data_IF_186113710971
#
_entry.id   IF_186113710971
#
_cell.length_a   1.000
_cell.length_b   1.000
_cell.length_c   1.000
_cell.angle_alpha   90.00
_cell.angle_beta   90.00
_cell.angle_gamma   90.00
#
_symmetry.space_group_name_H-M   'P 1'
#
loop_
_entity.id
_entity.type
_entity.pdbx_description
1 polymer ?
#
# COMPACT_ATOMS: atom_id res chain seq x y z
N UNK A 1 3.82 -14.05 -17.42
CA UNK A 1 3.49 -12.60 -16.70
C UNK A 1 3.41 -11.70 -17.93
N UNK A 2 3.38 -10.49 -17.72
CA UNK A 2 2.85 -9.35 -18.17
C UNK A 2 4.00 -8.91 -19.48
N UNK A 3 5.49 -8.61 -18.73
CA UNK A 3 6.53 -8.06 -18.76
C UNK A 3 8.38 -9.37 -18.84
N UNK A 4 8.01 -10.50 -18.13
CA UNK A 4 9.10 -11.30 -17.37
C UNK A 4 8.70 -12.52 -17.17
N UNK A 5 9.57 -13.17 -17.57
CA UNK A 5 9.18 -14.99 -17.74
C UNK A 5 9.61 -15.05 -15.99
N UNK A 6 8.57 -15.50 -15.18
CA UNK A 6 8.55 -16.01 -13.88
C UNK A 6 9.41 -17.12 -13.95
N UNK A 7 9.83 -18.28 -14.08
CA UNK A 7 11.17 -19.00 -14.49
C UNK A 7 12.31 -18.54 -14.66
N UNK A 8 12.49 -17.52 -15.64
CA UNK A 8 13.79 -17.43 -15.60
C UNK A 8 14.36 -16.11 -15.08
N UNK A 9 13.54 -15.32 -15.32
CA UNK A 9 13.20 -13.63 -15.06
C UNK A 9 14.12 -12.69 -16.05
N UNK A 10 13.88 -13.85 -17.52
CA UNK A 10 14.26 -13.01 -18.22
C UNK A 10 12.98 -11.79 -18.58
N UNK A 11 13.71 -10.78 -19.04
CA UNK A 11 12.69 -9.70 -19.89
C UNK A 11 11.66 -10.75 -20.70
N UNK A 12 10.90 -10.11 -20.90
CA UNK A 12 10.28 -10.74 -22.83
C UNK A 12 10.50 -9.71 -24.04
N UNK A 13 10.40 -9.90 -24.85
CA UNK A 13 11.06 -8.94 -25.85
C UNK A 13 10.30 -7.63 -25.86
N UNK A 14 10.55 -6.51 -26.52
CA UNK A 14 9.26 -5.28 -26.53
C UNK A 14 8.61 -5.59 -27.39
N UNK A 15 8.45 -6.09 -28.28
CA UNK A 15 7.28 -6.70 -28.88
C UNK A 15 6.32 -7.32 -28.58
N UNK A 16 6.83 -8.50 -27.49
CA UNK A 16 5.86 -9.22 -26.48
C UNK A 16 5.33 -8.46 -25.47
N UNK A 17 6.21 -7.39 -25.00
CA UNK A 17 5.60 -6.83 -23.75
C UNK A 17 4.45 -5.77 -24.34
N UNK A 18 4.67 -5.22 -25.25
CA UNK A 18 3.90 -4.18 -26.28
C UNK A 18 2.20 -4.77 -26.47
N UNK A 19 2.42 -5.80 -27.31
CA UNK A 19 1.31 -7.08 -27.90
C UNK A 19 0.81 -7.34 -25.81
N UNK A 20 1.20 -7.62 -24.99
CA UNK A 20 0.66 -8.02 -23.55
C UNK A 20 -0.24 -6.32 -23.14
N UNK A 21 0.68 -5.44 -23.22
CA UNK A 21 -0.20 -4.15 -22.52
C UNK A 21 -1.30 -4.11 -23.84
N UNK A 22 -1.08 -4.39 -24.99
CA UNK A 22 -2.25 -3.80 -25.70
C UNK A 22 -3.56 -4.67 -25.37
N UNK A 23 -3.29 -6.29 -25.19
CA UNK A 23 -4.53 -6.62 -24.71
C UNK A 23 -4.73 -6.51 -23.33
N UNK A 24 -3.76 -6.02 -22.26
CA UNK A 24 -4.69 -5.65 -21.39
C UNK A 24 -5.56 -4.37 -21.79
N UNK A 25 -4.89 -3.65 -22.47
CA UNK A 25 -6.05 -2.04 -22.93
C UNK A 25 -7.29 -2.43 -23.31
N UNK A 26 -7.09 -3.55 -24.12
CA UNK A 26 -8.46 -3.77 -24.86
C UNK A 26 -9.39 -4.66 -23.97
N UNK A 27 -8.99 -5.30 -23.28
CA UNK A 27 -9.40 -6.19 -21.79
C UNK A 27 -10.50 -4.82 -20.89
N UNK A 28 -9.51 -4.00 -20.54
CA UNK A 28 -10.23 -2.15 -19.64
C UNK A 28 -10.80 -2.33 -20.34
N UNK A 29 -10.82 -2.04 -21.90
CA UNK A 29 -11.52 -0.95 -22.23
C UNK A 29 -13.43 -1.39 -22.63
N UNK A 30 -13.23 -2.90 -22.78
CA UNK A 30 -14.18 -4.23 -23.39
C UNK A 30 -15.15 -3.92 -22.15
N UNK A 31 -14.74 -3.23 -20.93
CA UNK A 31 -15.29 -3.33 -19.88
C UNK A 31 -15.39 -1.70 -18.98
N UNK A 32 -15.51 -0.79 -19.96
CA UNK A 32 -15.02 0.48 -19.29
C UNK A 32 -14.35 1.12 -18.18
N UNK A 33 -13.27 -0.13 -18.02
CA UNK A 33 -12.39 -0.08 -16.65
C UNK A 33 -11.73 1.45 -16.93
N UNK A 34 -10.96 2.31 -16.71
CA UNK A 34 -9.95 2.96 -16.50
C UNK A 34 -8.78 2.28 -15.61
N UNK A 35 -7.07 2.22 -16.12
CA UNK A 35 -6.46 1.67 -15.07
C UNK A 35 -5.67 2.59 -13.65
N UNK A 36 -5.90 2.31 -13.00
CA UNK A 36 -5.62 2.43 -11.60
C UNK A 36 -4.26 2.87 -11.16
N UNK A 37 -3.81 3.54 -10.71
CA UNK A 37 -2.38 4.48 -10.59
C UNK A 37 -1.88 3.29 -9.60
N UNK A 38 -2.21 2.18 -8.87
CA UNK A 38 -1.53 1.35 -8.25
C UNK A 38 -1.71 0.01 -8.87
N UNK A 39 -0.53 -0.60 -9.15
CA UNK A 39 0.30 -1.95 -9.65
C UNK A 39 0.47 -2.73 -8.71
N UNK A 40 -0.54 -3.86 -8.38
CA UNK A 40 -0.23 -5.21 -8.01
C UNK A 40 -0.05 -5.65 -8.32
N UNK A 41 1.65 -6.25 -8.72
CA UNK A 41 2.07 -7.25 -9.50
C UNK A 41 2.00 -8.87 -9.16
N UNK A 42 1.44 -9.97 -9.35
CA UNK A 42 2.02 -11.31 -8.79
C UNK A 42 3.39 -11.12 -8.64
N UNK A 43 3.30 -11.80 -7.43
CA UNK A 43 5.20 -11.79 -6.86
C UNK A 43 5.62 -10.61 -6.95
N UNK A 44 4.97 -9.72 -7.03
CA UNK A 44 5.65 -7.94 -7.45
C UNK A 44 7.00 -8.41 -8.10
N UNK A 45 6.62 -9.07 -9.36
CA UNK A 45 7.67 -9.33 -10.83
C UNK A 45 6.99 -8.22 -11.95
N UNK A 46 8.09 -7.58 -12.16
CA UNK A 46 7.76 -6.68 -13.18
C UNK A 46 9.36 -6.33 -13.71
N UNK A 47 9.14 -6.52 -14.95
CA UNK A 47 10.51 -6.40 -15.84
C UNK A 47 10.51 -4.55 -16.30
N UNK A 48 11.71 -4.26 -15.73
CA UNK A 48 12.15 -2.66 -16.25
C UNK A 48 11.59 -2.36 -17.62
N UNK A 49 11.60 -3.08 -18.44
CA UNK A 49 11.06 -2.22 -19.83
C UNK A 49 9.38 -2.22 -19.74
N UNK A 50 8.83 -2.45 -18.63
CA UNK A 50 7.39 -2.33 -18.84
C UNK A 50 7.08 -1.08 -17.95
N UNK A 51 7.98 -0.58 -17.24
CA UNK A 51 8.19 0.78 -16.80
C UNK A 51 7.37 2.13 -17.17
N UNK A 52 7.99 2.24 -18.22
CA UNK A 52 7.78 3.38 -18.99
C UNK A 52 5.93 3.07 -19.77
N UNK A 53 6.04 2.17 -19.82
CA UNK A 53 4.08 1.88 -20.49
C UNK A 53 3.69 1.76 -19.37
N UNK A 54 3.37 1.04 -18.11
CA UNK A 54 2.86 1.52 -17.10
C UNK A 54 2.73 2.92 -16.69
N UNK A 55 3.35 3.85 -16.65
CA UNK A 55 3.73 4.87 -16.65
C UNK A 55 3.12 5.93 -17.56
N UNK A 56 3.21 5.49 -18.88
CA UNK A 56 1.98 5.84 -20.11
C UNK A 56 0.34 5.79 -19.46
N UNK A 57 0.06 5.19 -18.71
CA UNK A 57 -1.09 4.65 -18.28
C UNK A 57 -1.42 5.49 -17.00
N UNK A 58 -0.55 6.11 -16.49
CA UNK A 58 -0.80 6.72 -15.34
C UNK A 58 -0.66 5.85 -13.89
N UNK A 59 -0.06 4.29 -13.97
CA UNK A 59 0.14 3.80 -13.06
C UNK A 59 1.53 4.04 -12.30
N UNK A 60 1.89 4.49 -11.28
CA UNK A 60 2.77 5.03 -10.84
C UNK A 60 2.87 4.52 -9.10
N UNK A 61 2.05 3.76 -8.79
CA UNK A 61 2.03 3.02 -7.35
C UNK A 61 2.33 1.67 -7.20
N UNK A 62 3.36 0.99 -7.78
CA UNK A 62 3.36 -0.53 -6.85
C UNK A 62 3.51 -0.47 -5.39
N UNK A 63 2.78 -1.66 -5.29
CA UNK A 63 1.96 -2.37 -4.07
C UNK A 63 3.75 -3.32 -3.64
N UNK A 64 4.47 -3.60 -4.36
CA UNK A 64 5.81 -4.69 -4.23
C UNK A 64 6.10 -4.55 -2.55
N UNK A 65 6.49 -5.64 -2.42
CA UNK A 65 7.54 -5.63 -1.19
C UNK A 65 9.19 -6.12 -1.72
N UNK A 66 9.16 -6.02 -3.25
CA UNK A 66 10.32 -6.59 -3.67
C UNK A 66 10.67 -5.17 -4.64
N UNK A 67 11.71 -5.39 -5.37
CA UNK A 67 12.24 -4.43 -6.24
C UNK A 67 11.98 -4.88 -7.92
N UNK A 68 11.67 -3.85 -8.58
CA UNK A 68 11.26 -4.17 -9.85
C UNK A 68 12.41 -4.54 -10.47
N UNK A 69 12.25 -5.43 -11.81
CA UNK A 69 13.29 -6.26 -12.38
C UNK A 69 14.03 -7.31 -12.24
N UNK A 70 13.51 -8.19 -10.91
CA UNK A 70 13.71 -8.99 -10.62
C UNK A 70 12.82 -10.29 -9.96
N UNK A 71 13.14 -11.23 -10.08
CA UNK A 71 12.22 -12.75 -9.83
C UNK A 71 12.28 -12.20 -8.17
N UNK A 72 10.35 -12.53 -7.46
CA UNK A 72 10.41 -12.35 -6.28
C UNK A 72 11.69 -13.32 -5.31
N UNK A 73 12.14 -14.41 -5.88
CA UNK A 73 13.20 -15.20 -4.86
C UNK A 73 14.55 -14.70 -4.93
N UNK A 74 15.15 -13.28 -5.86
CA UNK A 74 16.36 -12.98 -5.84
C UNK A 74 15.99 -11.45 -5.93
N UNK A 75 16.01 -10.99 -4.31
CA UNK A 75 16.19 -9.25 -4.43
C UNK A 75 17.66 -9.00 -4.59
N UNK A 76 17.71 -7.81 -4.81
CA UNK A 76 19.25 -7.01 -4.40
C UNK A 76 19.29 -6.42 -2.84
N UNK A 77 19.92 -6.17 -2.59
CA UNK A 77 20.44 -5.39 -1.04
C UNK A 77 19.82 -4.25 -1.47
N UNK A 78 18.46 -4.00 -1.34
CA UNK A 78 17.82 -2.88 -1.04
C UNK A 78 17.22 -2.12 0.42
N UNK A 79 17.59 -0.91 0.53
CA UNK A 79 16.91 -0.93 2.01
C UNK A 79 16.07 0.61 1.95
N UNK A 80 14.37 -0.06 1.49
CA UNK A 80 13.48 1.01 0.95
C UNK A 80 13.24 2.18 2.70
N UNK A 81 12.74 3.20 2.23
CA UNK A 81 11.99 3.97 3.81
C UNK A 81 10.85 2.98 3.96
N UNK A 82 10.41 3.68 5.24
CA UNK A 82 11.17 4.57 6.54
C UNK A 82 12.14 3.37 7.00
N UNK A 83 11.94 2.36 7.26
CA UNK A 83 12.97 1.26 8.12
C UNK A 83 14.30 0.51 7.02
N UNK A 84 14.06 -0.11 6.29
CA UNK A 84 15.03 -0.76 5.54
C UNK A 84 14.95 -1.91 6.49
N UNK A 85 14.03 -2.68 7.13
CA UNK A 85 14.10 -3.62 8.09
C UNK A 85 13.79 -5.39 7.13
N UNK A 86 14.25 -6.07 7.31
CA UNK A 86 13.71 -7.46 6.57
C UNK A 86 13.41 -8.24 7.48
N UNK A 87 12.24 -9.04 7.34
CA UNK A 87 11.88 -10.01 8.36
C UNK A 87 12.59 -11.07 7.66
N UNK A 88 12.72 -12.06 8.63
CA UNK A 88 13.04 -13.43 8.23
C UNK A 88 12.67 -13.96 6.91
N UNK A 89 11.63 -13.86 6.13
CA UNK A 89 11.50 -13.86 5.07
C UNK A 89 12.40 -12.90 4.02
N UNK A 90 13.21 -12.77 4.67
CA UNK A 90 14.16 -11.66 3.47
C UNK A 90 13.63 -10.29 2.53
N UNK A 91 11.81 -10.37 3.33
CA UNK A 91 11.47 -9.15 3.06
C UNK A 91 11.24 -8.06 3.84
N UNK A 92 10.62 -6.68 3.03
CA UNK A 92 10.36 -5.82 4.00
C UNK A 92 9.77 -5.45 4.25
N UNK A 93 8.75 -5.24 5.58
CA UNK A 93 7.95 -4.96 6.31
C UNK A 93 6.67 -3.68 5.69
N UNK A 94 7.26 -2.70 5.40
CA UNK A 94 6.97 -1.39 5.13
C UNK A 94 7.75 -1.05 3.93
N UNK A 95 7.06 -0.65 3.14
CA UNK A 95 7.69 0.11 2.22
C UNK A 95 7.05 1.69 1.45
N UNK A 96 7.35 2.83 1.81
CA UNK A 96 6.71 3.79 1.75
C UNK A 96 8.33 4.30 1.03
N UNK A 97 8.63 4.45 -0.43
CA UNK A 97 9.60 4.97 -0.60
C UNK A 97 9.88 5.08 -2.53
N UNK A 98 10.29 5.77 -3.12
CA UNK A 98 10.67 6.12 -4.15
C UNK A 98 11.67 4.77 -4.99
N UNK A 99 11.05 4.76 -6.20
CA UNK A 99 12.21 3.58 -6.89
C UNK A 99 13.06 4.00 -7.21
N UNK A 100 14.13 3.38 -6.97
CA UNK A 100 15.87 4.36 -7.26
C UNK A 100 16.05 4.45 -8.56
N UNK A 101 15.32 3.66 -9.82
CA UNK A 101 16.06 3.62 -11.24
C UNK A 101 14.95 4.36 -11.70
N UNK A 102 13.63 4.55 -11.38
CA UNK A 102 12.91 5.24 -11.70
C UNK A 102 12.07 5.68 -10.53
N UNK A 103 11.88 7.26 -10.72
CA UNK A 103 11.49 8.16 -9.29
C UNK A 103 10.20 8.33 -9.94
N UNK A 104 9.65 8.19 -10.57
CA UNK A 104 8.37 8.42 -10.83
C UNK A 104 7.66 7.43 -10.19
N UNK A 105 7.71 6.49 -10.10
CA UNK A 105 7.30 4.92 -9.79
C UNK A 105 7.36 5.38 -7.67
N UNK A 106 6.42 5.20 -7.11
CA UNK A 106 6.72 5.15 -5.40
C UNK A 106 5.86 3.69 -5.00
N UNK A 107 6.63 3.02 -4.17
CA UNK A 107 6.73 1.71 -3.83
C UNK A 107 5.57 2.49 -2.08
N UNK A 108 4.51 1.42 -2.41
CA UNK A 108 3.57 2.21 -1.19
C UNK A 108 3.17 0.24 -1.08
N UNK A 109 3.82 -0.32 -0.10
CA UNK A 109 3.90 -1.88 0.12
C UNK A 109 3.75 -1.99 2.08
N UNK A 110 3.00 -2.68 2.19
CA UNK A 110 3.05 -3.22 3.34
C UNK A 110 2.97 -4.34 3.70
N UNK A 111 3.50 -5.17 4.18
CA UNK A 111 3.73 -6.57 4.44
C UNK A 111 4.55 -7.22 5.54
N UNK A 112 3.94 -6.66 6.92
CA UNK A 112 5.06 -6.53 8.26
C UNK A 112 5.32 -7.78 8.38
N UNK A 113 6.85 -7.84 8.04
CA UNK A 113 7.62 -9.15 7.83
C UNK A 113 8.28 -9.52 9.34
N UNK A 114 7.51 -10.74 9.68
CA UNK A 114 8.35 -11.36 10.65
C UNK A 114 9.58 -10.77 12.08
N UNK A 115 9.05 -9.93 12.59
CA UNK A 115 9.95 -9.71 13.60
C UNK A 115 9.39 -10.05 15.15
N UNK A 116 10.01 -11.27 14.75
CA UNK A 116 9.01 -12.03 16.19
C UNK A 116 7.65 -12.69 15.75
N UNK A 117 7.32 -12.49 16.96
CA UNK A 117 5.83 -13.19 16.74
C UNK A 117 4.56 -11.90 16.09
N UNK A 118 5.55 -10.90 15.85
CA UNK A 118 4.34 -9.59 15.10
C UNK A 118 4.78 -9.42 13.94
N UNK A 119 3.73 -10.36 13.11
CA UNK A 119 3.65 -10.44 11.44
C UNK A 119 2.38 -10.36 10.80
N UNK A 120 2.15 -9.50 10.02
CA UNK A 120 1.43 -9.67 8.56
C UNK A 120 0.43 -11.28 8.23
N UNK A 121 -0.76 -11.68 8.42
CA UNK A 121 -0.57 -12.86 8.05
C UNK A 121 -1.47 -12.26 6.44
N UNK A 122 -0.98 -12.45 5.54
CA UNK A 122 -0.97 -11.62 4.32
C UNK A 122 -2.44 -11.96 4.02
N UNK A 123 -2.35 -13.14 3.58
CA UNK A 123 -4.05 -13.73 3.13
C UNK A 123 -4.62 -13.99 4.11
N UNK A 124 -6.20 -13.13 4.16
CA UNK A 124 -6.98 -13.43 5.63
C UNK A 124 -7.99 -14.50 5.28
N UNK A 125 -7.88 -15.30 4.12
CA UNK A 125 -8.89 -15.97 3.83
C UNK A 125 -8.13 -17.67 3.40
N UNK A 126 -6.82 -17.71 3.45
CA UNK A 126 -5.67 -18.67 3.64
C UNK A 126 -5.99 -19.55 4.38
N UNK A 127 -6.37 -20.72 4.11
CA UNK A 127 -6.49 -21.89 4.86
C UNK A 127 -7.79 -21.53 6.06
N UNK A 128 -8.84 -20.77 5.32
CA UNK A 128 -9.59 -20.65 5.97
C UNK A 128 -11.52 -20.47 5.12
N UNK A 129 -11.35 -20.87 3.77
CA UNK A 129 -12.09 -21.22 2.85
C UNK A 129 -11.96 -22.21 2.42
N UNK A 130 -12.83 -23.00 1.67
CA UNK A 130 -12.82 -24.26 1.04
C UNK A 130 -12.39 -24.11 -0.87
N UNK A 131 -10.62 -23.44 -0.57
CA UNK A 131 -10.22 -23.34 -1.93
C UNK A 131 -8.72 -24.32 -1.77
N UNK A 132 -8.56 -24.85 -2.99
CA UNK A 132 -7.90 -26.27 -2.70
C UNK A 132 -7.89 -26.66 -1.86
N UNK A 133 -8.92 -27.33 -0.85
CA UNK A 133 -8.88 -27.94 0.14
C UNK A 133 -8.03 -27.54 1.47
N UNK A 134 -7.92 -26.14 1.86
CA UNK A 134 -7.37 -25.42 2.81
C UNK A 134 -8.39 -25.72 3.67
N UNK A 135 -9.93 -26.07 3.63
CA UNK A 135 -10.56 -25.92 4.83
C UNK A 135 -12.03 -26.50 4.46
N UNK A 136 -12.48 -27.60 5.05
CA UNK A 136 -13.84 -28.01 4.87
C UNK A 136 -14.96 -27.16 4.81
N UNK A 137 -15.14 -25.77 5.51
CA UNK A 137 -15.88 -25.00 5.13
C UNK A 137 -15.35 -23.84 5.51
N UNK A 138 -15.81 -22.24 4.99
CA UNK A 138 -15.46 -20.64 5.70
C UNK A 138 -15.47 -20.83 7.04
N UNK A 139 -14.45 -20.57 7.62
CA UNK A 139 -14.16 -19.99 8.85
C UNK A 139 -14.17 -18.36 9.59
N UNK A 140 -15.37 -17.92 9.39
CA UNK A 140 -15.84 -16.42 9.48
C UNK A 140 -15.25 -15.79 10.12
N UNK A 141 -15.32 -16.41 11.50
CA UNK A 141 -14.52 -15.88 12.69
C UNK A 141 -13.24 -15.70 12.11
N UNK A 142 -12.49 -16.53 11.81
CA UNK A 142 -10.86 -16.81 11.67
C UNK A 142 -10.17 -15.97 10.78
N UNK A 143 -11.17 -15.67 9.73
CA UNK A 143 -10.75 -14.69 8.80
C UNK A 143 -11.27 -13.20 9.28
N UNK A 144 -12.17 -12.74 9.95
CA UNK A 144 -12.13 -11.55 10.83
C UNK A 144 -11.24 -11.46 11.29
N UNK A 145 -10.58 -12.24 12.09
CA UNK A 145 -9.50 -11.92 13.24
C UNK A 145 -8.70 -12.02 12.87
N UNK A 146 -8.04 -12.40 11.35
CA UNK A 146 -6.44 -11.94 10.64
C UNK A 146 -6.19 -10.91 10.27
N UNK A 147 -7.71 -10.47 9.31
CA UNK A 147 -8.10 -9.00 8.97
C UNK A 147 -7.89 -8.13 10.16
N UNK A 148 -8.72 -7.87 11.11
CA UNK A 148 -8.63 -7.01 12.34
C UNK A 148 -7.03 -7.19 12.62
N UNK A 149 -6.72 -8.13 12.74
CA UNK A 149 -5.26 -8.14 13.43
C UNK A 149 -3.91 -7.51 12.84
N UNK A 150 -4.32 -8.03 11.00
CA UNK A 150 -3.72 -7.08 9.96
C UNK A 150 -4.02 -5.26 9.90
N UNK A 151 -4.78 -5.00 10.18
CA UNK A 151 -5.27 -3.56 10.41
C UNK A 151 -4.62 -3.09 11.28
N UNK A 152 -4.69 -3.45 12.75
CA UNK A 152 -4.56 -3.36 13.73
C UNK A 152 -2.86 -2.75 13.45
N UNK A 153 -2.12 -3.90 13.83
CA UNK A 153 -0.48 -3.60 13.14
C UNK A 153 -0.29 -3.14 12.62
N UNK A 154 -1.13 -2.63 11.40
CA UNK A 154 -0.39 -1.08 10.54
C UNK A 154 -0.57 -0.01 11.07
N UNK A 155 -2.26 0.04 12.29
CA UNK A 155 -2.27 1.49 12.59
C UNK A 155 -1.25 1.61 14.03
N UNK A 156 -0.54 0.27 14.88
CA UNK A 156 0.32 0.59 15.43
C UNK A 156 1.44 0.74 15.42
N UNK A 157 2.03 0.83 13.93
CA UNK A 157 3.36 0.74 13.56
C UNK A 157 2.70 2.76 12.88
N UNK A 158 1.81 3.38 13.21
CA UNK A 158 1.66 4.62 12.50
C UNK A 158 1.66 4.53 11.04
N UNK A 159 1.28 3.29 10.58
CA UNK A 159 1.22 3.42 8.98
C UNK A 159 -0.41 2.97 8.79
N UNK A 160 -0.64 1.90 7.36
CA UNK A 160 -1.84 1.95 7.21
C UNK A 160 -2.30 0.74 7.44
N UNK A 161 -3.60 0.21 7.62
CA UNK A 161 -3.86 -0.93 7.82
C UNK A 161 -3.89 -1.50 6.44
N UNK A 162 -3.75 -2.81 5.90
CA UNK A 162 -4.03 -3.60 4.91
C UNK A 162 -5.10 -4.92 4.72
N UNK A 163 -6.26 -4.64 4.13
CA UNK A 163 -6.55 -6.44 3.81
C UNK A 163 -6.65 -6.62 2.60
N UNK A 164 -5.78 -7.83 2.33
CA UNK A 164 -5.29 -8.66 1.29
C UNK A 164 -5.79 -9.75 1.39
N UNK A 165 -6.52 -10.46 0.30
CA UNK A 165 -6.60 -11.73 -0.21
C UNK A 165 -6.95 -12.01 -1.40
N UNK A 166 -6.53 -13.43 -2.01
CA UNK A 166 -6.35 -13.54 -3.69
C UNK A 166 -7.47 -14.11 -4.27
N UNK A 167 -8.32 -13.41 -5.60
CA UNK A 167 -9.29 -13.74 -5.93
C UNK A 167 -9.64 -15.02 -5.96
N UNK A 168 -9.21 -15.93 -5.98
CA UNK A 168 -9.69 -17.50 -6.35
C UNK A 168 -10.01 -17.69 -4.71
N UNK A 169 -9.73 -17.11 -3.72
CA UNK A 169 -10.14 -17.10 -2.31
C UNK A 169 -11.08 -16.54 -2.53
N UNK A 170 -11.61 -15.53 -2.73
CA UNK A 170 -12.86 -14.49 -2.73
C UNK A 170 -14.36 -15.38 -3.74
N UNK A 171 -13.98 -16.42 -4.56
CA UNK A 171 -14.41 -17.22 -5.45
C UNK A 171 -15.17 -18.46 -4.58
N UNK A 172 -14.38 -18.64 -3.71
CA UNK A 172 -14.34 -19.88 -2.76
C UNK A 172 -15.56 -19.80 -1.68
N UNK A 173 -15.94 -18.32 -1.17
CA UNK A 173 -17.18 -18.16 -0.32
C UNK A 173 -18.01 -17.31 -1.02
N UNK A 174 -19.06 -17.43 -0.08
CA UNK A 174 -20.40 -16.85 -0.19
C UNK A 174 -20.12 -15.07 -0.52
N UNK A 175 -21.02 -14.40 -0.92
CA UNK A 175 -21.21 -13.25 -0.44
C UNK A 175 -21.40 -12.76 0.52
N UNK A 176 -22.81 -13.40 1.61
CA UNK A 176 -22.97 -13.43 2.60
C UNK A 176 -21.87 -13.76 4.01
N UNK A 177 -21.18 -14.70 3.61
CA UNK A 177 -20.01 -14.84 4.06
C UNK A 177 -19.08 -13.64 4.28
N UNK A 178 -18.55 -13.33 2.72
CA UNK A 178 -18.15 -12.35 3.18
C UNK A 178 -17.96 -11.20 3.13
N UNK A 179 -19.35 -10.53 3.33
CA UNK A 179 -20.13 -9.51 3.98
C UNK A 179 -20.01 -9.42 6.03
N UNK A 180 -20.02 -11.21 6.21
CA UNK A 180 -20.20 -11.26 7.50
C UNK A 180 -18.48 -11.36 7.63
N UNK A 181 -17.59 -11.73 7.66
CA UNK A 181 -16.17 -11.40 7.33
C UNK A 181 -15.73 -9.90 7.48
N UNK A 182 -15.86 -9.30 6.66
CA UNK A 182 -15.75 -7.46 6.51
C UNK A 182 -16.76 -7.33 7.68
N UNK A 183 -17.51 -7.39 8.32
CA UNK A 183 -18.11 -6.47 9.24
C UNK A 183 -17.67 -6.96 10.62
N UNK A 184 -17.05 -8.16 10.58
CA UNK A 184 -16.77 -8.88 11.75
C UNK A 184 -15.11 -8.07 12.15
N UNK A 185 -14.55 -7.78 10.63
CA UNK A 185 -13.42 -6.99 11.12
C UNK A 185 -13.31 -5.66 11.52
N UNK A 186 -14.09 -4.72 10.57
CA UNK A 186 -14.97 -3.49 11.12
C UNK A 186 -15.37 -3.54 12.68
N UNK A 187 -15.92 -4.40 13.31
CA UNK A 187 -16.12 -4.55 14.72
C UNK A 187 -15.32 -4.71 15.13
N UNK A 188 -14.22 -5.69 14.55
CA UNK A 188 -12.96 -5.68 15.25
C UNK A 188 -12.47 -4.17 15.78
N UNK A 189 -12.38 -3.27 15.31
CA UNK A 189 -11.49 -1.95 15.28
C UNK A 189 -12.40 -0.90 16.06
N UNK A 190 -13.31 -1.49 16.99
CA UNK A 190 -13.85 -0.83 17.88
C UNK A 190 -12.41 -0.10 19.20
N UNK A 191 -13.29 0.98 19.42
CA UNK A 191 -12.16 1.46 19.97
C UNK A 191 -11.25 2.25 19.46
N UNK A 192 -10.94 2.07 18.05
CA UNK A 192 -9.62 2.72 17.11
C UNK A 192 -10.01 3.70 16.29
N UNK A 193 -9.17 4.61 16.42
CA UNK A 193 -9.23 5.71 15.06
C UNK A 193 -8.55 4.85 13.99
N UNK A 194 -9.70 5.29 13.09
CA UNK A 194 -9.24 4.26 11.88
C UNK A 194 -10.17 5.57 10.41
N UNK A 195 -9.55 5.19 9.30
CA UNK A 195 -10.91 5.89 8.00
C UNK A 195 -10.37 4.94 7.07
N UNK A 196 -11.31 4.47 6.43
CA UNK A 196 -11.41 3.61 5.32
C UNK A 196 -11.10 4.24 4.50
N UNK A 197 -10.01 3.74 3.32
CA UNK A 197 -10.02 4.53 2.01
C UNK A 197 -9.97 3.02 1.19
N UNK A 198 -9.68 3.70 -0.44
CA UNK A 198 -8.80 2.64 -1.19
C UNK A 198 -7.44 2.46 -1.78
N UNK A 199 -7.20 1.66 -2.23
CA UNK A 199 -5.65 1.41 -2.33
C UNK A 199 -4.64 2.47 -2.84
N UNK A 200 -5.51 3.09 -3.46
CA UNK A 200 -5.27 4.48 -4.49
C UNK A 200 -5.03 5.37 -3.69
N UNK A 201 -5.93 5.87 -2.66
CA UNK A 201 -6.30 6.78 -1.83
C UNK A 201 -4.65 6.85 -1.02
N UNK A 202 -4.41 5.37 -0.10
CA UNK A 202 -3.69 5.33 0.39
C UNK A 202 -2.01 5.61 0.08
N UNK A 203 -1.86 5.41 -0.96
CA UNK A 203 -0.96 5.32 -2.11
C UNK A 203 -0.75 7.06 -2.29
N UNK A 204 -1.17 7.56 -2.46
CA UNK A 204 -1.74 9.12 -3.07
C UNK A 204 -0.97 9.77 -1.44
N UNK A 205 -1.64 9.51 -0.49
CA UNK A 205 -1.20 10.08 1.42
C UNK A 205 0.18 9.82 1.15
N UNK A 206 0.93 8.27 0.99
CA UNK A 206 2.19 7.86 1.26
C UNK A 206 3.13 8.59 0.21
N UNK A 207 2.63 8.97 -0.71
CA UNK A 207 3.30 10.00 -1.81
C UNK A 207 3.56 11.15 -1.44
N UNK A 208 2.65 11.85 -0.76
CA UNK A 208 2.85 13.43 -0.44
C UNK A 208 4.05 13.51 1.09
N UNK A 209 3.91 12.52 1.54
CA UNK A 209 5.13 12.38 2.80
C UNK A 209 6.71 12.59 2.12
N UNK A 210 6.42 11.83 0.25
CA UNK A 210 7.62 12.27 -0.21
C UNK A 210 7.68 13.62 -0.85
N UNK A 211 6.40 14.09 -1.18
CA UNK A 211 6.38 15.38 -1.59
C UNK A 211 6.36 16.72 -1.23
N UNK A 212 6.14 16.91 0.12
CA UNK A 212 6.65 17.66 0.99
C UNK A 212 7.42 17.81 2.16
N UNK A 213 7.71 18.50 2.62
CA UNK A 213 7.98 18.78 4.24
C UNK A 213 7.93 19.94 5.09
N UNK A 214 7.66 19.90 5.89
CA UNK A 214 7.77 21.13 6.88
C UNK A 214 9.30 21.11 7.56
N UNK A 215 8.86 22.40 7.15
CA UNK A 215 10.65 22.96 7.13
C UNK A 215 10.55 23.90 8.50
N UNK A 216 9.26 24.31 8.85
CA UNK A 216 9.17 25.34 10.15
C UNK A 216 8.36 24.86 11.16
N UNK A 217 8.37 25.24 12.31
CA UNK A 217 7.15 25.04 12.89
C UNK A 217 7.65 26.11 14.02
N UNK A 218 6.93 27.01 14.51
CA UNK A 218 7.01 27.61 15.75
C UNK A 218 5.41 28.35 16.20
N UNK A 219 5.40 28.18 17.17
CA UNK A 219 4.42 28.63 18.55
C UNK A 219 4.32 29.88 18.70
N UNK A 220 3.37 30.60 18.29
CA UNK A 220 3.34 32.44 18.34
C UNK A 220 2.05 32.91 19.05
N UNK A 221 1.97 33.93 19.40
CA UNK A 221 0.58 34.57 19.95
C UNK A 221 -0.84 34.15 19.20
N UNK A 222 -0.78 33.94 18.16
CA UNK A 222 -1.55 33.65 17.11
C UNK A 222 -1.87 31.77 16.85
N UNK A 223 -1.19 31.12 17.52
CA UNK A 223 -1.66 29.46 17.30
C UNK A 223 -0.08 29.54 16.41
N UNK A 224 0.32 27.25 16.61
CA UNK A 224 0.73 27.34 16.15
C UNK A 224 1.48 27.53 14.70
N UNK A 225 2.80 28.49 13.68
CA UNK A 225 2.82 28.97 12.37
C UNK A 225 3.44 27.99 12.10
N UNK A 226 3.23 27.14 10.99
CA UNK A 226 3.71 26.23 10.09
C UNK A 226 3.84 26.61 8.41
N UNK A 227 5.65 26.32 8.18
CA UNK A 227 5.93 26.93 7.05
C UNK A 227 6.37 24.79 6.20
N UNK A 228 6.00 25.36 5.17
CA UNK A 228 5.95 24.21 4.64
C UNK A 228 6.20 23.97 2.73
N UNK A 229 7.27 23.00 2.17
CA UNK A 229 7.77 23.18 1.15
C UNK A 229 7.03 21.60 0.47
N UNK A 230 7.11 21.78 -0.79
CA UNK A 230 6.57 20.63 -1.46
C UNK A 230 5.88 20.59 -3.51
N UNK A 231 5.43 19.63 -3.78
CA UNK A 231 4.59 19.67 -4.86
C UNK A 231 3.67 18.45 -4.53
N UNK A 232 2.25 18.79 -3.70
CA UNK A 232 1.17 18.03 -3.43
C UNK A 232 0.06 17.58 -4.38
N UNK A 233 -0.09 16.45 -4.73
CA UNK A 233 -1.24 15.98 -5.95
C UNK A 233 -2.71 16.23 -4.38
N UNK A 234 -2.84 16.65 -4.16
CA UNK A 234 -4.35 16.43 -3.06
C UNK A 234 -3.72 17.81 -1.96
N UNK A 235 -5.18 17.95 -1.30
CA UNK A 235 -4.57 18.07 0.33
C UNK A 235 -3.49 17.12 1.50
N UNK A 236 -2.63 17.60 1.97
CA UNK A 236 -2.21 16.68 2.65
C UNK A 236 -2.02 17.37 4.47
N UNK A 237 -2.36 16.06 5.11
CA UNK A 237 -2.60 15.89 6.72
C UNK A 237 -1.59 16.31 7.40
N UNK A 238 -1.69 17.81 8.26
CA UNK A 238 -0.88 17.94 9.09
C UNK A 238 -1.16 17.50 10.79
N UNK A 239 -0.80 16.40 11.35
CA UNK A 239 -0.65 16.03 12.36
C UNK A 239 -0.19 16.79 13.33
N UNK A 240 -0.90 17.26 14.52
CA UNK A 240 -0.54 18.04 15.73
C UNK A 240 -0.67 17.16 16.77
N UNK A 241 -0.18 17.54 17.74
CA UNK A 241 -0.11 16.54 18.84
C UNK A 241 0.15 17.62 20.00
N UNK A 242 -0.69 17.81 21.06
CA UNK A 242 -0.88 19.26 21.98
C UNK A 242 -0.87 17.82 23.26
N UNK A 243 -0.22 18.67 24.11
CA UNK A 243 -0.27 17.77 25.48
C UNK A 243 -1.05 18.01 26.02
N UNK A 244 -1.87 17.74 27.15
CA UNK A 244 -2.45 17.29 28.03
C UNK A 244 -2.76 16.66 29.22
N UNK A 245 -2.25 17.17 30.05
CA UNK A 245 -1.25 16.62 31.17
C UNK A 245 -0.42 15.54 31.14
N UNK A 246 -0.48 14.62 31.50
CA UNK A 246 0.33 13.50 31.42
C UNK A 246 0.37 12.56 30.17
N UNK A 247 -0.65 13.19 29.29
CA UNK A 247 -1.11 12.74 28.06
C UNK A 247 -0.68 13.88 26.95
N UNK A 248 -1.48 13.03 25.65
CA UNK A 248 -1.28 13.95 24.63
C UNK A 248 -2.93 13.80 23.30
N UNK A 249 -3.33 14.74 23.52
CA UNK A 249 -4.35 14.90 22.28
C UNK A 249 -3.77 15.17 20.87
N UNK A 250 -4.60 13.86 19.81
CA UNK A 250 -4.07 14.52 18.25
C UNK A 250 -4.91 15.81 17.85
N UNK A 251 -4.84 16.47 16.80
CA UNK A 251 -5.21 16.80 16.25
C UNK A 251 -5.19 17.03 14.53
N UNK A 252 -5.84 16.87 13.41
CA UNK A 252 -5.60 16.76 12.01
C UNK A 252 -5.97 17.59 11.47
N UNK A 253 -5.32 18.49 10.80
CA UNK A 253 -5.52 19.79 10.03
C UNK A 253 -4.87 19.70 8.40
N UNK A 254 -6.13 20.07 7.76
CA UNK A 254 -6.17 19.60 6.31
C UNK A 254 -5.28 20.79 5.67
N UNK A 255 -4.01 20.47 4.99
CA UNK A 255 -2.93 21.97 4.23
C UNK A 255 -3.68 21.40 2.87
N UNK A 256 -3.61 22.94 2.24
CA UNK A 256 -4.65 22.95 0.97
C UNK A 256 -3.26 22.46 0.21
N UNK A 257 -3.35 22.26 -1.08
CA UNK A 257 -2.12 21.26 -2.43
C UNK A 257 -0.66 22.30 -2.16
N UNK A 258 0.64 22.18 -2.14
CA UNK A 258 1.65 22.52 -1.56
C UNK A 258 1.71 22.78 -2.85
N UNK A 259 2.48 23.86 -3.61
CA UNK A 259 3.02 24.42 -4.80
C UNK A 259 4.01 25.18 -4.74
N UNK A 260 5.40 24.78 -4.37
CA UNK A 260 6.85 25.34 -3.88
C UNK A 260 6.85 25.59 -2.42
N UNK A 261 5.94 26.90 -1.41
CA UNK A 261 6.20 27.47 -0.08
C UNK A 261 4.64 27.34 0.04
N UNK A 262 4.64 26.86 1.33
CA UNK A 262 2.87 27.41 1.76
C UNK A 262 3.30 27.49 3.25
N UNK A 263 2.19 28.41 3.89
CA UNK A 263 2.30 28.52 5.18
C UNK A 263 1.15 28.49 6.08
N UNK A 264 0.63 28.56 6.84
CA UNK A 264 -0.08 28.34 7.89
C UNK A 264 -0.14 28.11 9.08
N UNK A 265 -1.42 29.10 9.48
CA UNK A 265 -1.58 29.35 11.05
C UNK A 265 -2.71 28.54 11.56
N UNK A 266 -2.51 27.43 12.67
CA UNK A 266 -3.41 26.50 13.25
C UNK A 266 -3.32 26.76 14.55
#
# INVERSE_FOLDING_TARGET
>A
GLSMDHHTGADFSDEGIRRNFSRMDDAFAEHGITHSRVLNAHFGEVGWRAVPLFLERGVDMPCNNSALGQLYSNQPVWRPRPYGIRGLSGRHGLIIDRCPQHPRMTFVSISMSHVGKTHMRTDILSGRVPFLDESETPKLDEAAQAGTENIKLGLDALAYGLLFTHEERINAISPEDWETVVTGIVRGLDGWEWQGGLREDVGVICKRLFDSALVRANLTDGGLRCELVGDTYGPSPLTIWENEGDGCTRRVVDVEPINGYAELTV
#
